data_IF_047882258141
#
_entry.id   IF_047882258141
#
_cell.length_a   1.000
_cell.length_b   1.000
_cell.length_c   1.000
_cell.angle_alpha   90.00
_cell.angle_beta   90.00
_cell.angle_gamma   90.00
#
_symmetry.space_group_name_H-M   'P 1'
#
loop_
_entity.id
_entity.type
_entity.pdbx_description
1 polymer ?
#
# COMPACT_ATOMS: atom_id res chain seq x y z
N UNK A 1 4.32 -16.61 7.68
CA UNK A 1 3.81 -14.84 8.14
C UNK A 1 4.81 -14.72 8.91
N UNK A 2 5.44 -13.43 9.03
CA UNK A 2 6.39 -12.56 9.70
C UNK A 2 5.58 -11.93 10.69
N UNK A 3 6.24 -11.80 12.05
CA UNK A 3 5.35 -10.72 12.88
C UNK A 3 6.40 -10.29 13.97
N UNK A 4 5.91 -9.39 15.04
CA UNK A 4 6.64 -8.77 15.76
C UNK A 4 6.26 -9.14 17.20
N UNK A 5 6.30 -8.95 18.02
CA UNK A 5 5.99 -9.60 19.55
C UNK A 5 5.21 -9.19 20.46
N UNK A 6 4.27 -8.40 19.59
CA UNK A 6 2.64 -7.73 19.68
C UNK A 6 2.09 -8.52 20.38
N UNK A 7 1.32 -8.46 21.67
CA UNK A 7 0.46 -9.50 22.06
C UNK A 7 -0.95 -9.78 21.21
N UNK A 8 -1.28 -9.12 20.00
CA UNK A 8 -2.26 -8.97 19.41
C UNK A 8 -1.95 -10.59 18.40
N UNK A 9 -0.80 -11.14 18.41
CA UNK A 9 -0.27 -12.63 17.61
C UNK A 9 -0.45 -13.72 18.62
N UNK A 10 -1.87 -14.00 19.76
CA UNK A 10 -2.55 -14.88 20.66
C UNK A 10 -1.85 -16.18 20.41
N UNK A 11 -2.03 -16.98 21.43
CA UNK A 11 -1.56 -18.47 20.88
C UNK A 11 -2.42 -19.58 20.26
N UNK A 12 -4.18 -18.67 20.10
CA UNK A 12 -5.05 -18.88 19.90
C UNK A 12 -4.61 -18.42 18.04
N UNK A 13 -4.41 -17.50 17.63
CA UNK A 13 -4.17 -17.07 16.38
C UNK A 13 -3.00 -17.87 15.67
N UNK A 14 -2.07 -17.94 16.24
CA UNK A 14 -0.98 -18.71 15.86
C UNK A 14 -1.23 -20.08 15.22
N UNK A 15 -2.09 -20.52 16.31
CA UNK A 15 -2.54 -22.07 16.30
C UNK A 15 -3.49 -21.63 14.88
N UNK A 16 -4.33 -21.03 14.44
CA UNK A 16 -5.25 -20.82 13.09
C UNK A 16 -4.37 -20.80 12.13
N UNK A 17 -3.18 -20.09 12.11
CA UNK A 17 -2.65 -20.07 11.10
C UNK A 17 -1.45 -21.33 10.95
N UNK A 18 -1.31 -22.23 11.73
CA UNK A 18 -0.53 -23.65 11.81
C UNK A 18 -1.78 -24.59 11.17
N UNK A 19 -2.99 -24.05 11.48
CA UNK A 19 -4.14 -25.13 10.73
C UNK A 19 -4.36 -24.73 9.50
N UNK A 20 -4.07 -23.39 9.14
CA UNK A 20 -3.85 -23.37 7.88
C UNK A 20 -2.91 -23.65 7.13
N UNK A 21 -1.69 -24.35 7.30
CA UNK A 21 -0.68 -24.22 7.02
C UNK A 21 0.78 -23.20 6.98
N UNK A 22 0.18 -21.94 7.83
CA UNK A 22 0.80 -20.70 7.60
C UNK A 22 2.15 -20.81 9.14
N UNK A 23 3.50 -21.25 8.76
CA UNK A 23 4.09 -21.00 9.96
C UNK A 23 4.57 -19.09 10.42
N UNK A 24 3.93 -19.38 11.83
CA UNK A 24 3.93 -18.16 12.10
C UNK A 24 5.31 -18.21 12.60
N UNK A 25 6.48 -16.87 12.01
CA UNK A 25 7.89 -16.60 12.42
C UNK A 25 7.80 -15.37 13.18
N UNK A 26 8.31 -15.62 14.64
CA UNK A 26 8.21 -14.47 15.52
C UNK A 26 9.51 -13.61 15.63
N UNK A 27 9.49 -12.26 15.11
CA UNK A 27 11.03 -11.51 15.28
C UNK A 27 11.47 -11.64 16.25
N UNK A 28 12.95 -11.05 16.36
CA UNK A 28 13.40 -10.88 17.71
C UNK A 28 13.42 -9.79 18.28
N UNK A 29 13.75 -9.60 19.38
CA UNK A 29 13.22 -8.27 20.46
C UNK A 29 13.96 -7.32 19.94
N UNK A 30 13.07 -5.82 19.89
CA UNK A 30 13.58 -4.61 19.24
C UNK A 30 14.45 -5.12 17.75
N UNK A 31 13.17 -5.73 16.52
CA UNK A 31 14.02 -5.71 15.46
C UNK A 31 13.54 -4.94 14.50
N UNK A 32 12.97 -4.20 13.90
CA UNK A 32 12.15 -3.43 13.79
C UNK A 32 12.91 -3.58 11.83
N UNK A 33 14.49 -3.52 11.60
CA UNK A 33 14.83 -3.67 10.33
C UNK A 33 14.41 -5.51 10.01
N UNK A 34 13.93 -6.16 10.65
CA UNK A 34 13.70 -7.46 10.25
C UNK A 34 11.91 -7.07 9.72
N UNK A 35 11.09 -6.32 9.71
CA UNK A 35 10.25 -5.85 9.47
C UNK A 35 9.43 -5.29 8.69
N UNK A 36 11.06 -4.69 8.05
CA UNK A 36 11.11 -2.99 7.26
C UNK A 36 9.83 -2.47 6.01
N UNK A 37 9.79 -3.79 5.70
CA UNK A 37 8.67 -3.35 4.25
C UNK A 37 7.75 -3.19 5.30
N UNK A 38 7.09 -3.90 6.01
CA UNK A 38 5.59 -3.14 6.94
C UNK A 38 5.71 -1.99 7.34
N UNK A 39 7.05 -1.77 8.17
CA UNK A 39 7.35 -0.74 8.59
C UNK A 39 7.60 0.81 7.72
N UNK A 40 7.86 0.36 6.93
CA UNK A 40 7.78 1.38 5.05
C UNK A 40 6.52 1.19 5.04
N UNK A 41 5.61 0.59 4.96
CA UNK A 41 4.75 0.82 4.22
C UNK A 41 3.71 2.19 5.14
N UNK A 42 3.75 1.36 6.64
CA UNK A 42 2.99 2.03 7.47
C UNK A 42 3.47 3.24 7.87
N UNK A 43 4.84 3.81 7.34
CA UNK A 43 5.13 5.34 7.52
C UNK A 43 5.01 5.94 6.01
N UNK A 44 4.72 5.12 5.19
CA UNK A 44 4.50 5.08 3.58
C UNK A 44 2.84 6.13 4.24
N UNK A 45 1.81 5.37 4.68
CA UNK A 45 0.37 5.75 4.41
C UNK A 45 0.05 6.85 5.66
N UNK A 46 0.84 6.69 6.59
CA UNK A 46 1.31 8.05 7.27
C UNK A 46 1.54 9.26 6.67
N UNK A 47 2.67 9.36 6.07
CA UNK A 47 3.06 10.54 5.65
C UNK A 47 1.94 11.17 3.87
N UNK A 48 1.95 9.95 3.50
CA UNK A 48 1.25 10.34 1.65
C UNK A 48 -0.01 10.40 1.91
N UNK A 49 -0.69 9.79 3.27
CA UNK A 49 -2.37 9.85 3.44
C UNK A 49 -2.67 10.83 4.79
N UNK A 50 -2.78 9.73 5.72
CA UNK A 50 -3.26 10.04 7.35
C UNK A 50 -2.87 11.49 7.91
N UNK A 51 -1.74 11.81 7.89
CA UNK A 51 -1.30 13.13 8.41
C UNK A 51 -1.78 14.39 7.82
N UNK A 52 -2.29 14.30 6.52
CA UNK A 52 -3.45 15.13 6.05
C UNK A 52 -5.19 15.42 6.39
N UNK A 53 -5.17 14.53 6.93
CA UNK A 53 -6.38 14.30 7.39
C UNK A 53 -6.77 14.32 9.06
N UNK A 54 -7.67 14.91 9.45
CA UNK A 54 -8.31 14.42 10.75
C UNK A 54 -9.58 13.80 10.51
N UNK A 55 -9.34 12.49 10.87
CA UNK A 55 -10.25 11.36 10.88
C UNK A 55 -11.53 11.47 11.99
N UNK A 56 -12.51 11.60 11.59
CA UNK A 56 -13.99 12.25 11.75
C UNK A 56 -14.51 10.44 13.20
N UNK A 57 -14.11 9.91 12.99
CA UNK A 57 -14.44 8.40 13.34
C UNK A 57 -13.48 7.17 12.27
N UNK A 58 -14.49 6.33 12.87
CA UNK A 58 -13.74 4.70 12.24
C UNK A 58 -14.05 4.38 10.73
N UNK A 59 -15.31 4.55 10.36
CA UNK A 59 -15.90 4.94 9.15
C UNK A 59 -15.10 5.94 7.96
N UNK A 60 -14.92 6.97 8.48
CA UNK A 60 -14.03 7.72 7.68
C UNK A 60 -12.64 7.06 7.51
N UNK A 61 -11.91 7.12 8.88
CA UNK A 61 -10.21 6.33 8.98
C UNK A 61 -10.25 4.80 7.55
N UNK A 62 -11.38 3.93 7.96
CA UNK A 62 -11.29 3.32 6.87
C UNK A 62 -10.91 2.90 5.61
N UNK A 63 -12.54 4.62 5.39
CA UNK A 63 -12.54 5.09 3.50
C UNK A 63 -10.95 5.26 3.28
N UNK A 64 -10.29 6.26 3.85
CA UNK A 64 -9.10 6.56 3.63
C UNK A 64 -8.01 5.47 3.50
N UNK A 65 -7.91 4.86 4.36
CA UNK A 65 -7.28 3.79 4.49
C UNK A 65 -7.38 2.99 2.87
N UNK A 66 -8.60 2.71 2.84
CA UNK A 66 -8.96 1.37 1.61
C UNK A 66 -8.60 2.42 0.28
N UNK A 67 -9.35 3.77 0.39
CA UNK A 67 -8.49 4.31 -0.73
C UNK A 67 -7.20 4.63 -1.37
N UNK A 68 -6.70 4.79 -0.26
CA UNK A 68 -5.17 4.91 -0.19
C UNK A 68 -4.59 3.47 -0.59
N UNK A 69 -5.07 2.14 0.25
CA UNK A 69 -4.39 1.19 -0.29
C UNK A 69 -4.76 0.78 -1.41
N UNK A 70 -5.76 1.27 -2.58
CA UNK A 70 -6.01 0.85 -3.74
C UNK A 70 -5.26 1.55 -4.92
N UNK A 71 -5.11 3.17 -4.09
CA UNK A 71 -3.97 3.82 -5.23
C UNK A 71 -2.64 3.15 -4.65
N UNK A 72 -1.83 2.82 -4.12
CA UNK A 72 -0.83 2.23 -2.92
C UNK A 72 -0.61 0.85 -4.53
N UNK A 73 -1.35 0.00 -4.43
CA UNK A 73 -1.45 -1.35 -5.16
C UNK A 73 -1.45 -0.99 -6.64
N UNK A 74 -2.44 -0.37 -7.34
CA UNK A 74 -2.65 -0.38 -8.51
C UNK A 74 -1.56 1.10 -9.27
N UNK A 75 -1.41 2.28 -8.35
CA UNK A 75 -1.31 3.23 -9.21
C UNK A 75 0.11 4.29 -9.07
N UNK A 76 0.67 3.64 -7.59
CA UNK A 76 1.72 3.79 -6.74
C UNK A 76 2.75 3.60 -7.44
N UNK A 77 3.77 4.21 -7.84
CA UNK A 77 5.36 3.88 -8.49
C UNK A 77 6.28 3.39 -7.55
N UNK A 78 6.43 2.38 -7.69
CA UNK A 78 7.54 1.76 -7.07
C UNK A 78 9.25 1.11 -7.39
N UNK A 79 10.10 2.05 -6.79
CA UNK A 79 11.70 2.43 -7.97
C UNK A 79 12.29 1.00 -8.09
N UNK A 80 11.91 0.25 -7.20
CA UNK A 80 12.34 -0.76 -6.84
C UNK A 80 11.82 -2.03 -7.70
N UNK A 81 10.75 -1.72 -8.16
CA UNK A 81 9.91 -2.78 -9.51
C UNK A 81 9.78 -1.87 -10.51
N UNK A 82 10.81 -1.02 -11.13
CA UNK A 82 11.12 -0.25 -12.37
C UNK A 82 9.69 0.82 -12.83
N UNK A 83 8.83 1.39 -11.48
CA UNK A 83 8.24 2.10 -11.35
C UNK A 83 7.24 1.91 -11.76
N UNK A 84 6.85 0.48 -11.76
CA UNK A 84 5.58 -0.32 -10.99
C UNK A 84 4.74 -0.32 -10.32
N UNK A 85 3.63 0.00 -10.23
CA UNK A 85 2.60 -0.39 -8.98
C UNK A 85 2.51 -1.86 -8.43
N UNK A 86 2.45 -2.53 -7.59
CA UNK A 86 2.26 -3.82 -6.97
C UNK A 86 1.46 -4.67 -7.78
N UNK A 87 0.60 -3.74 -7.98
CA UNK A 87 -0.41 -4.99 -9.12
C UNK A 87 -0.69 -5.05 -10.61
N UNK A 88 0.39 -4.24 -10.96
CA UNK A 88 1.19 -4.04 -12.13
C UNK A 88 2.12 -5.30 -12.59
N UNK A 89 2.26 -6.20 -13.64
CA UNK A 89 2.44 -6.94 -13.78
C UNK A 89 3.79 -6.71 -15.10
N UNK A 90 3.05 -6.37 -15.74
CA UNK A 90 3.56 -5.22 -17.57
C UNK A 90 4.29 -3.77 -17.58
N UNK A 91 5.04 -3.06 -18.01
CA UNK A 91 5.15 -1.99 -17.97
C UNK A 91 3.84 -1.61 -19.12
N UNK A 92 3.49 -0.01 -19.14
CA UNK A 92 2.65 -0.05 -20.02
C UNK A 92 3.34 0.61 -20.94
N UNK A 93 2.85 0.55 -22.34
CA UNK A 93 3.45 1.06 -23.86
C UNK A 93 3.92 1.86 -23.83
N UNK A 94 5.17 2.05 -24.18
CA UNK A 94 5.92 3.34 -24.61
C UNK A 94 5.31 4.08 -25.91
N UNK A 95 5.60 5.18 -25.64
CA UNK A 95 5.25 6.50 -27.01
C UNK A 95 6.14 7.30 -27.20
N UNK A 96 6.38 7.80 -28.32
CA UNK A 96 7.83 8.78 -28.35
C UNK A 96 6.79 10.56 -28.37
N UNK A 97 5.54 10.62 -28.52
CA UNK A 97 4.85 11.59 -28.24
C UNK A 97 3.81 11.22 -27.68
N UNK A 98 3.15 11.80 -26.60
CA UNK A 98 1.61 11.93 -25.60
C UNK A 98 1.14 13.19 -25.80
N UNK A 99 -0.02 13.37 -26.22
CA UNK A 99 -0.47 14.61 -25.95
C UNK A 99 -1.79 15.03 -24.90
N UNK A 100 -1.87 16.10 -24.25
CA UNK A 100 -2.16 16.12 -22.73
C UNK A 100 -3.74 15.73 -23.24
N UNK A 101 -4.51 16.19 -24.08
CA UNK A 101 -5.82 15.34 -24.44
C UNK A 101 -5.34 13.91 -24.32
N UNK A 102 -4.53 13.07 -24.08
CA UNK A 102 -4.53 11.92 -24.05
C UNK A 102 -4.53 11.62 -22.45
N UNK A 103 -4.36 11.98 -21.45
CA UNK A 103 -4.05 11.86 -20.12
C UNK A 103 -5.26 12.53 -19.35
N UNK A 104 -5.51 11.24 -19.05
CA UNK A 104 -6.80 11.31 -18.01
C UNK A 104 -5.68 11.55 -16.22
N UNK A 105 -6.41 12.35 -15.90
CA UNK A 105 -5.59 12.90 -13.92
C UNK A 105 -6.84 12.45 -13.67
N UNK A 106 -6.61 11.12 -12.52
CA UNK A 106 -7.73 10.54 -11.59
C UNK A 106 -6.86 11.54 -9.96
N UNK A 107 -7.98 11.36 -9.54
CA UNK A 107 -7.83 12.08 -8.39
C UNK A 107 -8.46 10.87 -7.43
N UNK A 108 -7.16 11.09 -6.08
CA UNK A 108 -7.70 10.39 -4.88
C UNK A 108 -7.06 10.77 -3.82
N UNK A 109 -8.03 10.59 -2.20
CA UNK A 109 -8.38 11.35 -0.93
C UNK A 109 -7.96 12.48 -1.33
N UNK A 110 -9.60 12.91 -1.84
CA UNK A 110 -9.98 14.44 -1.82
C UNK A 110 -9.04 15.29 -2.84
N UNK A 111 -8.42 15.03 -4.06
CA UNK A 111 -7.45 15.26 -4.49
C UNK A 111 -5.90 15.41 -4.02
N UNK A 112 -5.95 15.15 -2.84
CA UNK A 112 -4.33 15.01 -2.26
C UNK A 112 -3.28 14.38 -3.21
N UNK A 113 -4.22 13.07 -3.55
CA UNK A 113 -3.34 12.45 -4.68
C UNK A 113 -3.51 12.40 -5.50
N UNK A 114 -2.79 12.29 -7.26
CA UNK A 114 -2.95 12.53 -8.22
C UNK A 114 -2.42 11.05 -9.53
N UNK A 115 -3.15 10.19 -10.05
CA UNK A 115 -2.48 9.51 -11.06
C UNK A 115 -2.80 9.95 -12.10
N UNK A 116 -1.85 9.66 -12.95
CA UNK A 116 -2.31 9.77 -14.60
C UNK A 116 -2.09 8.55 -15.20
N UNK A 117 -3.26 8.47 -16.38
CA UNK A 117 -3.10 7.56 -17.56
C UNK A 117 -3.65 7.88 -18.53
N UNK A 118 -3.28 7.00 -19.67
CA UNK A 118 -3.45 7.54 -20.94
C UNK A 118 -4.42 6.73 -21.39
N UNK A 119 -5.66 7.76 -21.88
CA UNK A 119 -6.64 7.60 -22.03
C UNK A 119 -6.60 6.16 -23.86
N UNK A 120 -7.05 5.30 -23.46
CA UNK A 120 -6.41 4.24 -24.67
C UNK A 120 -7.69 4.60 -25.77
N UNK A 121 -7.20 4.48 -26.28
CA UNK A 121 -8.17 4.73 -27.94
C UNK A 121 -9.02 3.20 -28.35
#
# INVERSE_FOLDING_TARGET
MIHDRDTKFSVEFKQFLKNKGIQPKRLPIRSPNLNARVERFVQTIKYEALNHFIAFGPRHLDYLVSEFVDYYNKHRAHSSRKHLPPCCAEPPPEFETIRLDEIHCEEHLGGLIKSYERIAA
#
